data_IF_864019222969
#
_entry.id   IF_864019222969
#
_cell.length_a   1.000
_cell.length_b   1.000
_cell.length_c   1.000
_cell.angle_alpha   90.00
_cell.angle_beta   90.00
_cell.angle_gamma   90.00
#
_symmetry.space_group_name_H-M   'P 1'
#
loop_
_entity.id
_entity.type
_entity.pdbx_description
1 polymer ?
#
# COMPACT_ATOMS: atom_id res chain seq x y z
N UNK A 1 63.96 72.68 -10.69
CA UNK A 1 62.34 72.82 -10.40
C UNK A 1 61.56 71.56 -10.92
N UNK A 2 61.44 70.67 -10.37
CA UNK A 2 60.46 69.21 -10.49
C UNK A 2 59.27 68.77 -10.22
N UNK A 3 58.19 69.28 -9.81
CA UNK A 3 57.48 69.30 -9.17
C UNK A 3 56.53 67.71 -9.60
N UNK A 4 56.75 66.46 -8.60
CA UNK A 4 56.35 65.67 -8.11
C UNK A 4 54.49 65.42 -7.99
N UNK A 5 54.28 64.96 -8.77
CA UNK A 5 52.31 65.12 -8.47
C UNK A 5 52.45 63.33 -8.57
N UNK A 6 52.21 62.74 -7.08
CA UNK A 6 51.68 61.75 -6.34
C UNK A 6 50.08 61.54 -6.56
N UNK A 7 50.08 60.51 -7.76
CA UNK A 7 48.85 59.81 -7.72
C UNK A 7 48.14 58.82 -6.78
N UNK A 8 47.52 59.35 -6.07
CA UNK A 8 46.78 58.38 -4.97
C UNK A 8 45.33 57.50 -5.62
N UNK A 9 45.43 56.13 -5.80
CA UNK A 9 44.92 55.41 -7.00
C UNK A 9 43.90 54.61 -5.23
N UNK A 10 42.93 55.46 -5.21
CA UNK A 10 41.82 54.36 -4.32
C UNK A 10 41.11 53.44 -5.22
N UNK A 11 41.67 52.39 -4.31
CA UNK A 11 40.65 51.28 -4.93
C UNK A 11 39.72 50.84 -4.02
N UNK A 12 38.17 50.76 -4.66
CA UNK A 12 37.50 50.73 -4.12
C UNK A 12 37.12 49.42 -4.17
N UNK A 13 37.03 48.70 -3.26
CA UNK A 13 36.52 47.37 -3.42
C UNK A 13 34.71 47.18 -3.06
N UNK A 14 34.28 47.24 -4.53
CA UNK A 14 32.54 46.83 -4.13
C UNK A 14 32.37 45.54 -3.41
N UNK A 15 32.08 45.23 -2.50
CA UNK A 15 31.97 43.69 -2.11
C UNK A 15 30.19 43.38 -2.55
N UNK A 16 30.52 42.92 -3.50
CA UNK A 16 29.12 42.40 -4.00
C UNK A 16 28.39 41.26 -2.89
N UNK A 17 27.69 42.05 -2.17
CA UNK A 17 26.93 40.84 -0.98
C UNK A 17 25.60 40.32 -2.21
N UNK A 18 26.06 39.25 -2.23
CA UNK A 18 25.57 38.45 -3.33
C UNK A 18 24.05 37.97 -2.11
N UNK A 19 22.96 38.84 -1.81
CA UNK A 19 21.57 38.74 -1.56
C UNK A 19 21.43 36.85 -2.00
N UNK A 20 21.84 36.06 -0.91
CA UNK A 20 21.29 34.68 -0.97
C UNK A 20 19.66 35.18 -0.63
N UNK A 21 18.85 35.39 -1.44
CA UNK A 21 16.98 35.50 -1.36
C UNK A 21 17.02 33.80 -1.26
N UNK A 22 16.95 33.81 0.52
CA UNK A 22 16.02 33.03 1.17
C UNK A 22 14.71 33.30 0.96
N UNK A 23 14.20 32.84 -0.08
CA UNK A 23 12.70 32.76 -0.70
C UNK A 23 11.97 32.29 0.55
N UNK A 24 11.22 33.45 1.07
CA UNK A 24 10.50 32.89 2.39
C UNK A 24 9.03 32.32 1.68
N UNK A 25 9.30 30.93 1.72
CA UNK A 25 7.96 30.62 1.90
C UNK A 25 6.49 30.97 1.87
N UNK A 26 6.09 31.66 0.99
CA UNK A 26 4.48 32.21 1.18
C UNK A 26 3.60 31.22 2.28
N UNK A 27 2.44 32.24 2.72
CA UNK A 27 1.68 31.12 3.10
C UNK A 27 1.07 30.17 2.46
N UNK A 28 0.89 30.57 1.37
CA UNK A 28 0.36 29.25 0.48
C UNK A 28 0.88 27.84 0.38
N UNK A 29 2.64 28.16 0.39
CA UNK A 29 3.75 26.97 0.42
C UNK A 29 3.25 26.27 1.58
N UNK A 30 3.24 27.15 2.87
CA UNK A 30 2.84 25.93 4.19
C UNK A 30 1.44 25.33 3.84
N UNK A 31 0.77 25.67 2.90
CA UNK A 31 -0.83 24.96 3.00
C UNK A 31 -0.73 23.30 2.14
N UNK A 32 0.56 23.03 2.00
CA UNK A 32 0.61 21.96 0.38
C UNK A 32 -0.02 20.46 1.47
N UNK A 33 0.11 20.01 2.97
CA UNK A 33 -0.39 19.44 3.63
C UNK A 33 -1.70 19.07 3.60
N UNK A 34 -2.95 20.81 3.80
CA UNK A 34 -4.36 20.37 4.22
C UNK A 34 -4.45 20.39 2.22
N UNK A 35 -4.16 20.66 1.74
CA UNK A 35 -4.38 21.46 -0.10
C UNK A 35 -4.38 19.69 -0.96
N UNK A 36 -2.88 19.51 -0.43
CA UNK A 36 -2.24 17.80 -1.40
C UNK A 36 -2.01 16.62 -0.67
N UNK A 37 -1.89 16.42 0.58
CA UNK A 37 -1.30 15.23 1.35
C UNK A 37 -2.39 14.04 1.46
N UNK A 38 -2.16 13.02 1.00
CA UNK A 38 -3.06 12.02 0.85
C UNK A 38 -3.55 11.70 2.18
N UNK A 39 -2.73 12.06 3.69
CA UNK A 39 -2.71 12.30 5.11
C UNK A 39 -3.81 12.87 5.28
N UNK A 40 -3.76 14.19 4.78
CA UNK A 40 -5.04 15.00 4.76
C UNK A 40 -6.31 14.67 4.35
N UNK A 41 -6.07 14.63 2.99
CA UNK A 41 -7.35 14.38 2.18
C UNK A 41 -8.07 13.48 1.98
N UNK A 42 -7.18 11.84 2.29
CA UNK A 42 -7.70 10.35 2.72
C UNK A 42 -8.61 10.57 1.19
N UNK A 43 -8.01 11.26 -0.16
CA UNK A 43 -8.48 10.86 -1.19
C UNK A 43 -8.83 9.30 -1.81
N UNK A 44 -8.03 8.60 -1.56
CA UNK A 44 -7.48 7.50 -1.85
C UNK A 44 -8.62 6.55 -1.56
N UNK A 45 -8.94 6.59 -0.48
CA UNK A 45 -10.35 6.09 0.21
C UNK A 45 -11.45 6.24 -0.45
N UNK A 46 -11.96 7.26 -0.10
CA UNK A 46 -12.89 8.18 -1.14
C UNK A 46 -13.20 7.67 -1.92
N UNK A 47 -12.45 8.05 -3.38
CA UNK A 47 -12.36 7.77 -4.72
C UNK A 47 -12.73 6.37 -4.70
N UNK A 48 -12.12 5.34 -4.36
CA UNK A 48 -12.39 4.07 -4.77
C UNK A 48 -13.61 3.66 -3.88
N UNK A 49 -14.47 4.26 -3.16
CA UNK A 49 -15.55 3.65 -2.05
C UNK A 49 -16.74 3.95 -3.23
N UNK A 50 -16.70 5.33 -3.71
CA UNK A 50 -17.88 5.87 -5.08
C UNK A 50 -18.50 5.29 -5.73
N UNK A 51 -19.83 4.96 -5.18
CA UNK A 51 -20.68 4.33 -5.86
C UNK A 51 -20.28 4.30 -7.67
N UNK A 52 -20.12 5.65 -8.05
CA UNK A 52 -19.91 5.97 -9.33
C UNK A 52 -18.83 5.35 -10.57
N UNK A 53 -17.53 5.08 -9.24
CA UNK A 53 -16.56 3.72 -9.36
C UNK A 53 -16.95 2.34 -9.39
N UNK A 54 -17.98 2.25 -8.81
CA UNK A 54 -18.71 0.49 -8.59
C UNK A 54 -17.94 0.03 -7.48
N UNK A 55 -17.68 1.43 -6.18
CA UNK A 55 -16.96 1.48 -5.38
C UNK A 55 -18.02 0.87 -4.21
N UNK A 56 -17.81 0.40 -2.80
CA UNK A 56 -18.29 -0.23 -1.62
C UNK A 56 -19.75 0.31 -1.46
N UNK A 57 -19.96 1.44 -1.59
CA UNK A 57 -20.86 2.78 -1.62
C UNK A 57 -22.36 2.15 -2.22
N UNK A 58 -22.23 1.65 -3.29
CA UNK A 58 -22.88 0.99 -4.10
C UNK A 58 -23.79 -0.23 -3.83
N UNK A 59 -23.39 -0.79 -2.75
CA UNK A 59 -24.01 -1.73 -2.15
C UNK A 59 -24.59 -1.37 -0.52
N UNK A 60 -23.99 -0.65 0.10
CA UNK A 60 -23.89 0.34 1.26
C UNK A 60 -25.24 1.19 1.61
N UNK A 61 -25.12 2.09 0.41
CA UNK A 61 -25.80 3.25 0.59
C UNK A 61 -25.16 4.57 1.64
N UNK A 62 -24.40 4.09 2.13
CA UNK A 62 -23.67 5.30 3.04
C UNK A 62 -23.03 5.65 2.54
N UNK A 63 -22.91 7.15 2.44
CA UNK A 63 -21.98 7.97 2.02
C UNK A 63 -20.36 7.89 2.99
N UNK A 64 -19.42 7.74 1.72
CA UNK A 64 -18.06 7.63 2.57
C UNK A 64 -17.73 8.61 4.02
N UNK A 65 -18.09 10.07 3.80
CA UNK A 65 -18.71 10.96 4.96
C UNK A 65 -19.16 10.83 6.01
N UNK A 66 -19.96 9.46 6.21
CA UNK A 66 -20.60 9.51 7.27
C UNK A 66 -19.95 7.79 7.92
N UNK A 67 -18.49 7.77 7.32
CA UNK A 67 -18.11 6.18 7.37
C UNK A 67 -16.34 6.78 8.64
N UNK A 68 -16.65 6.13 9.68
CA UNK A 68 -15.47 6.39 10.59
C UNK A 68 -14.12 5.61 10.07
N UNK A 69 -14.25 5.12 8.68
CA UNK A 69 -12.43 5.45 7.90
C UNK A 69 -12.00 6.54 7.86
N UNK A 70 -12.55 7.95 8.13
CA UNK A 70 -11.88 9.16 8.31
C UNK A 70 -11.26 9.40 9.70
N UNK A 71 -11.89 8.62 10.69
CA UNK A 71 -11.32 8.67 11.76
C UNK A 71 -9.20 8.72 11.85
N UNK A 72 -9.26 7.83 10.78
CA UNK A 72 -7.32 7.86 10.62
C UNK A 72 -7.00 8.97 9.81
N UNK A 73 -7.68 10.55 9.69
CA UNK A 73 -7.62 11.45 8.93
C UNK A 73 -6.88 12.36 9.76
N UNK A 74 -5.45 12.66 8.77
CA UNK A 74 -4.78 13.44 10.35
C UNK A 74 -4.98 15.54 9.86
N UNK A 75 -5.34 15.64 10.91
CA UNK A 75 -6.12 17.43 10.86
C UNK A 75 -5.15 18.16 10.85
N UNK A 76 -3.64 17.89 11.63
CA UNK A 76 -3.03 18.96 12.02
C UNK A 76 -1.46 18.44 12.41
N UNK A 77 -0.57 18.80 11.65
CA UNK A 77 1.00 18.54 12.90
C UNK A 77 0.98 17.61 14.01
N UNK A 78 0.13 18.21 14.85
CA UNK A 78 0.66 17.46 16.31
C UNK A 78 0.40 16.19 16.34
N UNK A 79 -0.23 15.82 15.60
CA UNK A 79 -0.75 14.04 15.49
C UNK A 79 0.81 13.47 15.60
N UNK A 80 1.58 14.29 14.27
CA UNK A 80 3.18 13.58 14.00
C UNK A 80 3.98 13.72 14.92
N UNK A 81 4.21 15.49 14.91
CA UNK A 81 5.23 16.01 15.69
C UNK A 81 5.44 16.72 17.04
N UNK A 82 4.13 16.19 18.07
CA UNK A 82 3.75 17.24 19.19
C UNK A 82 4.59 15.94 20.11
N UNK A 83 5.57 16.17 20.53
CA UNK A 83 6.38 15.53 21.73
C UNK A 83 6.41 16.33 23.31
N UNK A 84 6.44 16.03 24.05
CA UNK A 84 6.89 16.28 25.74
C UNK A 84 8.13 16.42 25.86
N UNK A 85 8.94 17.78 26.45
CA UNK A 85 10.57 17.60 26.64
C UNK A 85 10.46 18.63 27.59
N UNK A 86 11.25 17.61 28.85
CA UNK A 86 11.28 18.68 30.61
C UNK A 86 9.85 19.21 30.57
N UNK A 87 8.85 18.88 30.71
CA UNK A 87 7.34 18.85 31.00
C UNK A 87 6.78 20.31 29.90
N UNK A 88 7.48 20.27 29.20
CA UNK A 88 6.82 21.32 27.74
C UNK A 88 6.64 20.58 26.81
N UNK A 89 5.58 21.06 26.05
CA UNK A 89 5.26 20.44 24.44
C UNK A 89 5.93 21.24 23.67
N UNK A 90 6.68 20.52 22.86
CA UNK A 90 7.67 20.97 21.77
C UNK A 90 6.79 19.96 20.37
N UNK A 91 7.14 20.89 19.40
CA UNK A 91 7.29 19.99 17.72
C UNK A 91 8.71 19.27 17.45
N UNK A 92 8.31 17.83 17.37
CA UNK A 92 10.02 17.05 17.20
C UNK A 92 9.69 16.02 15.78
N UNK A 93 10.54 16.47 14.72
CA UNK A 93 11.05 15.50 13.74
C UNK A 93 11.24 14.06 14.53
N UNK A 94 12.20 13.97 15.65
CA UNK A 94 11.81 13.06 15.83
C UNK A 94 10.98 11.96 16.26
N UNK A 95 9.86 12.51 17.05
CA UNK A 95 8.88 12.02 17.51
C UNK A 95 8.03 11.70 15.95
N UNK A 96 8.12 12.24 14.94
CA UNK A 96 7.13 12.62 13.79
C UNK A 96 7.77 11.08 13.03
N UNK A 97 9.11 10.91 13.30
CA UNK A 97 9.93 9.32 12.37
C UNK A 97 9.57 7.90 13.33
N UNK A 98 8.99 8.40 14.46
CA UNK A 98 9.06 7.33 15.18
C UNK A 98 8.19 6.38 14.87
N UNK A 99 8.58 4.87 14.60
CA UNK A 99 7.95 4.02 14.00
C UNK A 99 5.92 3.49 14.44
N UNK A 100 6.32 3.80 15.79
CA UNK A 100 4.85 4.03 16.74
C UNK A 100 4.18 4.31 16.35
N UNK A 101 4.64 5.52 15.65
CA UNK A 101 3.58 7.11 15.05
C UNK A 101 2.78 6.50 14.17
N UNK A 102 3.26 6.14 13.19
CA UNK A 102 2.81 5.50 12.19
C UNK A 102 2.09 4.23 12.23
N UNK A 103 2.46 3.34 13.10
CA UNK A 103 1.56 2.16 13.24
C UNK A 103 0.20 2.17 13.51
N UNK A 104 -0.24 3.22 14.52
CA UNK A 104 -1.07 3.61 15.17
C UNK A 104 -2.42 3.95 13.86
N UNK A 105 -2.38 4.33 13.24
CA UNK A 105 -3.10 4.14 12.20
C UNK A 105 -2.81 3.08 10.50
N UNK A 106 -1.62 2.72 10.47
CA UNK A 106 -1.16 1.50 9.44
C UNK A 106 -1.17 0.30 10.41
N UNK A 107 -2.06 -0.04 10.62
CA UNK A 107 -2.79 -1.68 11.25
C UNK A 107 -2.45 -2.83 10.70
N UNK A 108 -2.39 -2.39 9.29
CA UNK A 108 -1.85 -3.68 8.71
C UNK A 108 -0.56 -3.78 8.31
N UNK A 109 0.32 -3.24 8.30
CA UNK A 109 1.59 -3.02 7.76
C UNK A 109 1.77 -3.73 9.43
N UNK A 110 1.59 -3.12 10.57
CA UNK A 110 2.03 -3.34 12.16
C UNK A 110 1.72 -5.07 11.95
N UNK A 111 0.29 -5.45 11.67
CA UNK A 111 0.04 -7.35 11.66
C UNK A 111 0.51 -7.88 10.68
N UNK A 112 1.19 -7.52 9.51
CA UNK A 112 2.38 -7.83 8.57
C UNK A 112 3.34 -7.84 9.66
N UNK A 113 4.00 -7.31 10.04
CA UNK A 113 5.53 -7.43 10.80
C UNK A 113 4.82 -8.52 11.82
N UNK A 114 3.90 -8.43 13.03
CA UNK A 114 4.01 -9.41 13.68
C UNK A 114 3.27 -10.74 13.38
N UNK A 115 3.13 -11.47 12.09
CA UNK A 115 2.82 -12.26 11.30
C UNK A 115 3.92 -12.80 10.91
N UNK A 116 5.12 -11.83 10.00
CA UNK A 116 5.89 -12.35 9.68
C UNK A 116 7.37 -12.86 10.78
N UNK A 117 7.21 -11.99 11.94
CA UNK A 117 7.92 -12.41 13.37
C UNK A 117 7.61 -13.47 13.79
N UNK A 118 6.12 -13.94 13.99
CA UNK A 118 5.62 -15.10 14.35
C UNK A 118 5.81 -16.24 13.43
N UNK A 119 6.46 -16.09 11.79
CA UNK A 119 6.17 -17.36 11.32
C UNK A 119 8.14 -17.42 10.76
N UNK A 120 8.84 -16.87 11.59
CA UNK A 120 10.45 -16.72 11.27
C UNK A 120 10.56 -16.17 10.06
N UNK A 121 9.86 -15.19 9.38
CA UNK A 121 10.05 -14.96 8.28
C UNK A 121 9.79 -13.04 8.39
N UNK A 122 10.99 -12.79 8.76
CA UNK A 122 10.81 -11.06 8.80
C UNK A 122 11.62 -10.56 7.49
N UNK A 123 10.70 -9.21 7.41
CA UNK A 123 11.28 -8.60 6.32
C UNK A 123 12.56 -7.93 6.27
N UNK A 124 13.17 -8.19 5.46
CA UNK A 124 14.83 -8.11 5.50
C UNK A 124 15.58 -6.47 5.66
N UNK A 125 14.24 -5.26 5.29
CA UNK A 125 14.71 -4.17 5.75
C UNK A 125 14.82 -3.96 6.93
N UNK A 126 13.63 -4.19 7.79
CA UNK A 126 13.32 -4.11 9.34
C UNK A 126 14.51 -5.31 9.82
N UNK A 127 14.53 -6.15 9.36
CA UNK A 127 15.93 -6.73 9.74
C UNK A 127 16.58 -6.43 10.10
N UNK A 128 17.52 -5.63 9.12
CA UNK A 128 18.63 -4.75 8.40
C UNK A 128 18.74 -3.15 9.43
N UNK A 129 17.38 -2.94 10.02
CA UNK A 129 16.98 -1.87 11.19
C UNK A 129 16.55 -0.74 10.38
N UNK A 130 16.13 -0.49 9.15
CA UNK A 130 16.02 0.36 8.05
C UNK A 130 14.04 1.15 9.07
N UNK A 131 14.52 1.97 8.65
CA UNK A 131 12.69 2.70 9.32
C UNK A 131 11.88 3.42 8.63
N UNK A 132 10.44 3.15 8.75
CA UNK A 132 9.44 3.66 7.85
C UNK A 132 10.24 5.17 6.87
N UNK A 133 10.88 5.57 7.69
CA UNK A 133 11.42 7.16 7.29
C UNK A 133 12.68 7.14 6.40
N UNK A 134 13.31 5.80 6.07
CA UNK A 134 14.26 5.42 5.36
C UNK A 134 13.89 5.21 3.78
N UNK A 135 12.64 5.10 3.63
CA UNK A 135 12.12 4.69 2.37
C UNK A 135 10.53 5.96 1.81
N UNK A 136 10.02 5.90 3.04
CA UNK A 136 8.77 7.13 2.79
C UNK A 136 9.42 8.21 3.07
N UNK A 137 9.18 9.29 2.23
CA UNK A 137 9.69 10.91 2.39
C UNK A 137 8.90 11.75 3.05
N UNK A 138 9.46 13.08 3.19
CA UNK A 138 8.32 13.76 4.06
C UNK A 138 7.53 14.31 3.15
N UNK A 139 8.01 14.43 1.56
CA UNK A 139 7.26 14.49 0.96
C UNK A 139 5.91 13.94 0.48
N UNK A 140 5.92 12.37 0.51
CA UNK A 140 4.41 11.95 0.70
C UNK A 140 3.59 12.27 1.56
N UNK A 141 4.28 12.61 2.92
CA UNK A 141 3.75 12.54 4.01
C UNK A 141 3.01 14.10 4.42
N UNK A 142 4.17 15.22 3.53
CA UNK A 142 3.24 16.48 3.55
C UNK A 142 2.59 17.06 2.20
N UNK A 143 2.74 16.73 1.35
CA UNK A 143 2.16 16.49 -0.21
C UNK A 143 3.30 17.68 -0.24
N UNK A 144 3.35 18.05 -2.10
CA UNK A 144 4.12 18.83 -2.71
C UNK A 144 3.42 19.98 -3.66
N UNK A 145 1.81 19.55 -3.60
CA UNK A 145 0.80 20.68 -3.78
C UNK A 145 -0.05 19.93 -5.49
N UNK A 146 0.37 18.86 -5.47
CA UNK A 146 0.21 18.24 -6.31
C UNK A 146 -1.10 17.17 -5.58
N UNK A 147 -2.38 17.44 -6.15
CA UNK A 147 -3.76 16.81 -5.48
C UNK A 147 -3.58 15.14 -6.22
N UNK A 148 -3.33 14.00 -5.58
CA UNK A 148 -3.37 12.99 -5.84
C UNK A 148 -4.54 12.22 -5.40
N UNK A 149 -5.42 11.38 -6.33
CA UNK A 149 -6.24 10.75 -6.17
C UNK A 149 -6.64 9.51 -5.35
N UNK A 150 -5.10 8.92 -5.31
CA UNK A 150 -4.75 7.42 -4.46
C UNK A 150 -3.12 7.55 -4.13
N UNK A 151 -2.68 7.03 -3.47
CA UNK A 151 -1.19 6.80 -3.30
C UNK A 151 -0.92 5.90 -4.13
N UNK A 152 -1.82 5.28 -5.03
CA UNK A 152 -1.58 4.31 -6.47
C UNK A 152 -1.14 5.45 -7.89
N UNK A 153 -1.76 6.34 -7.66
CA UNK A 153 -1.41 7.35 -8.64
C UNK A 153 -0.03 7.70 -8.64
N UNK A 154 0.46 7.36 -10.28
CA UNK A 154 1.36 7.60 -10.73
C UNK A 154 2.44 8.77 -10.23
N UNK A 155 3.58 9.06 -8.93
CA UNK A 155 4.15 10.32 -8.82
C UNK A 155 3.98 10.43 -7.16
N UNK A 156 2.49 9.71 -7.08
CA UNK A 156 2.30 9.92 -5.35
C UNK A 156 2.93 9.27 -4.43
N UNK A 157 4.10 8.25 -4.59
CA UNK A 157 4.75 7.81 -3.72
C UNK A 157 6.45 7.90 -3.96
N UNK A 158 7.67 8.15 -3.31
CA UNK A 158 8.55 8.49 -3.98
C UNK A 158 9.22 6.84 -3.91
N UNK A 159 8.72 6.09 -2.80
CA UNK A 159 9.22 4.58 -2.85
C UNK A 159 9.69 3.61 -3.93
N UNK A 160 11.05 3.38 -4.03
CA UNK A 160 11.55 2.47 -5.25
C UNK A 160 12.64 2.09 -4.74
N UNK A 161 12.60 0.68 -5.44
CA UNK A 161 13.40 -0.32 -4.81
C UNK A 161 14.78 0.30 -5.64
N UNK A 162 14.81 0.61 -7.00
CA UNK A 162 16.16 1.10 -7.55
C UNK A 162 16.84 2.34 -7.22
N UNK A 163 16.45 2.93 -6.21
CA UNK A 163 17.20 3.95 -5.70
C UNK A 163 18.33 3.25 -4.37
N UNK A 164 18.20 2.34 -4.13
CA UNK A 164 19.10 1.83 -3.25
C UNK A 164 19.74 0.55 -4.36
N UNK A 165 18.97 0.07 -5.21
CA UNK A 165 19.21 -1.97 -5.70
C UNK A 165 19.48 -0.88 -6.84
N UNK A 166 20.40 -0.33 -7.56
CA UNK A 166 21.11 0.32 -8.57
C UNK A 166 21.84 -1.49 -9.53
N UNK A 167 22.38 -2.14 -9.01
CA UNK A 167 23.27 -3.34 -9.23
C UNK A 167 22.03 -4.55 -9.23
N UNK A 168 21.32 -4.98 -9.75
CA UNK A 168 20.69 -6.42 -10.05
C UNK A 168 21.08 -7.67 -10.41
N UNK A 169 21.61 -8.42 -9.55
CA UNK A 169 21.96 -9.50 -9.99
C UNK A 169 21.57 -10.23 -11.07
N UNK A 170 22.30 -10.89 -12.13
CA UNK A 170 21.91 -11.75 -12.87
C UNK A 170 21.61 -12.64 -13.22
N UNK A 171 20.65 -12.71 -12.59
CA UNK A 171 19.58 -14.37 -12.51
C UNK A 171 18.78 -14.79 -13.77
N UNK A 172 18.48 -15.82 -13.91
CA UNK A 172 17.71 -16.47 -15.08
C UNK A 172 16.42 -15.67 -14.89
N UNK A 173 16.07 -15.68 -13.60
CA UNK A 173 14.17 -15.14 -13.29
C UNK A 173 14.78 -13.80 -13.71
N UNK A 174 15.80 -12.18 -13.42
CA UNK A 174 15.78 -11.38 -13.92
C UNK A 174 16.16 -11.31 -15.38
N UNK A 175 16.88 -11.91 -15.74
CA UNK A 175 16.97 -12.09 -17.47
C UNK A 175 15.63 -12.26 -17.90
N UNK A 176 14.80 -13.17 -18.04
CA UNK A 176 13.36 -13.76 -18.70
C UNK A 176 12.68 -12.67 -18.07
N UNK A 177 12.37 -12.66 -16.98
CA UNK A 177 10.75 -11.45 -16.38
C UNK A 177 11.39 -9.59 -16.45
N UNK A 178 12.63 -9.40 -16.42
CA UNK A 178 13.22 -7.85 -16.89
C UNK A 178 12.06 -7.00 -16.08
N UNK A 179 11.64 -6.06 -17.24
CA UNK A 179 11.01 -5.10 -16.81
C UNK A 179 8.74 -5.53 -17.29
N UNK A 180 8.48 -6.73 -17.19
CA UNK A 180 7.80 -7.36 -17.35
C UNK A 180 7.21 -7.75 -16.06
N UNK A 181 7.53 -8.06 -15.25
CA UNK A 181 7.60 -8.08 -13.36
C UNK A 181 8.20 -6.81 -12.68
N UNK A 182 7.46 -6.38 -11.93
CA UNK A 182 7.89 -5.46 -10.80
C UNK A 182 8.76 -6.42 -9.53
N UNK A 183 9.76 -5.61 -9.26
CA UNK A 183 10.43 -6.59 -7.98
C UNK A 183 9.37 -7.07 -6.69
N UNK A 184 8.30 -6.53 -6.77
CA UNK A 184 7.58 -7.20 -5.69
C UNK A 184 6.42 -8.25 -6.11
N UNK A 185 6.59 -8.38 -7.23
CA UNK A 185 6.05 -9.79 -7.57
C UNK A 185 6.52 -11.31 -7.48
N UNK A 186 7.62 -11.27 -6.90
CA UNK A 186 9.23 -11.98 -6.98
C UNK A 186 9.26 -11.91 -4.88
N UNK A 187 9.75 -10.79 -4.62
CA UNK A 187 10.28 -10.61 -3.40
C UNK A 187 9.53 -10.17 -2.63
N UNK A 188 7.66 -9.81 -2.49
CA UNK A 188 7.49 -9.93 -1.37
C UNK A 188 6.55 -10.83 -1.23
N UNK A 189 7.18 -12.15 -0.34
CA UNK A 189 6.85 -13.16 0.06
C UNK A 189 5.15 -13.23 0.25
N UNK A 190 4.21 -13.00 0.70
CA UNK A 190 3.25 -12.76 1.13
C UNK A 190 2.52 -11.11 1.53
N UNK A 191 1.08 -10.95 1.33
CA UNK A 191 0.26 -9.82 1.82
C UNK A 191 -0.60 -10.20 3.02
N UNK A 192 -0.71 -9.41 4.24
CA UNK A 192 -1.90 -9.68 4.92
C UNK A 192 -3.25 -9.09 4.19
N UNK A 193 -4.24 -9.84 4.11
CA UNK A 193 -5.49 -9.50 3.20
C UNK A 193 -6.87 -9.85 4.77
N UNK A 194 -7.30 -8.20 4.50
CA UNK A 194 -8.46 -8.26 5.38
C UNK A 194 -9.91 -9.22 4.78
N UNK A 195 -10.10 -10.06 5.49
CA UNK A 195 -11.26 -10.65 4.85
C UNK A 195 -12.80 -10.00 5.69
N UNK A 196 -14.04 -10.25 5.50
CA UNK A 196 -14.76 -9.81 6.36
C UNK A 196 -15.06 -8.89 6.73
N UNK A 197 -14.57 -7.59 6.30
CA UNK A 197 -14.74 -6.07 7.09
C UNK A 197 -15.98 -6.35 7.19
N UNK A 198 -16.61 -5.61 8.68
CA UNK A 198 -17.85 -5.96 8.76
C UNK A 198 -18.13 -4.39 8.71
N UNK A 199 -18.97 -4.18 7.62
CA UNK A 199 -19.45 -2.63 7.19
C UNK A 199 -20.05 -1.82 8.89
N UNK A 200 -21.26 -3.18 9.00
CA UNK A 200 -22.37 -2.30 10.20
C UNK A 200 -21.72 -2.01 11.21
N UNK A 201 -20.23 -2.86 11.83
CA UNK A 201 -19.36 -2.26 13.24
C UNK A 201 -18.87 -0.75 12.69
N UNK A 202 -18.58 -0.81 11.31
CA UNK A 202 -17.45 0.65 11.08
C UNK A 202 -18.92 1.70 10.99
N UNK A 203 -19.94 1.80 10.62
CA UNK A 203 -21.19 2.50 10.65
C UNK A 203 -21.51 3.20 12.21
N UNK A 204 -21.63 1.75 12.72
CA UNK A 204 -21.81 2.02 14.40
C UNK A 204 -21.36 2.71 15.38
N UNK A 205 -19.88 2.09 15.34
CA UNK A 205 -19.35 2.22 16.29
C UNK A 205 -17.86 2.95 15.71
N UNK A 206 -17.65 3.47 14.59
CA UNK A 206 -16.47 3.89 13.84
C UNK A 206 -15.37 2.88 14.09
N UNK A 207 -15.49 1.64 14.61
CA UNK A 207 -14.53 0.31 14.68
C UNK A 207 -14.61 -0.50 13.31
N UNK A 208 -13.10 -0.75 12.79
CA UNK A 208 -12.88 -1.66 11.72
C UNK A 208 -12.76 -2.77 12.50
N UNK A 209 -13.85 -4.05 12.13
CA UNK A 209 -13.77 -5.28 12.74
C UNK A 209 -13.56 -6.14 11.17
N UNK A 210 -12.77 -7.29 11.27
CA UNK A 210 -12.29 -7.81 10.66
C UNK A 210 -11.19 -8.64 10.61
N UNK A 211 -11.21 -9.62 9.90
CA UNK A 211 -11.04 -11.29 9.95
C UNK A 211 -8.89 -11.12 9.26
N UNK A 212 -8.12 -10.73 9.79
CA UNK A 212 -6.46 -10.61 8.80
C UNK A 212 -6.09 -12.25 8.64
N UNK A 213 -5.69 -12.61 6.99
CA UNK A 213 -5.70 -13.73 6.28
C UNK A 213 -4.04 -13.77 5.69
N UNK A 214 -3.50 -14.23 5.87
CA UNK A 214 -2.01 -14.23 5.23
C UNK A 214 -1.63 -15.34 4.41
N UNK A 215 -0.72 -15.40 4.08
CA UNK A 215 0.21 -16.96 3.37
C UNK A 215 -0.55 -16.95 2.01
N UNK A 216 -0.62 -15.98 1.44
CA UNK A 216 -0.98 -15.89 -0.48
C UNK A 216 -0.02 -13.96 -0.89
N UNK A 217 -0.07 -14.03 -2.13
CA UNK A 217 -0.44 -12.91 -2.50
C UNK A 217 -0.55 -13.07 -4.14
N UNK A 218 -1.78 -12.08 -4.16
CA UNK A 218 -2.00 -11.96 -5.97
C UNK A 218 -1.00 -11.19 -6.42
N UNK A 219 -1.49 -11.66 -8.20
CA UNK A 219 -0.69 -11.29 -9.01
C UNK A 219 -1.81 -10.03 -10.02
N UNK A 220 -1.15 -9.00 -10.05
CA UNK A 220 -2.03 -7.71 -10.65
C UNK A 220 -1.17 -7.04 -11.88
N UNK A 221 -1.69 -6.67 -12.88
CA UNK A 221 -1.32 -6.09 -13.84
C UNK A 221 -1.52 -4.11 -12.69
N UNK A 222 0.06 -3.76 -12.75
CA UNK A 222 0.42 -2.16 -12.36
C UNK A 222 1.02 -1.64 -12.77
N UNK A 223 0.99 -0.08 -13.51
CA UNK A 223 2.03 0.45 -14.32
C UNK A 223 3.08 0.06 -15.25
N UNK A 224 2.16 -1.17 -16.36
CA UNK A 224 2.37 -1.66 -17.51
C UNK A 224 3.33 -3.01 -16.53
N UNK A 225 3.66 -3.38 -15.48
CA UNK A 225 4.02 -4.55 -15.37
C UNK A 225 3.28 -5.58 -14.10
N UNK A 226 3.33 -6.90 -14.08
CA UNK A 226 2.84 -7.46 -13.25
C UNK A 226 3.35 -7.21 -11.55
N UNK A 227 2.73 -7.07 -10.69
CA UNK A 227 3.01 -6.86 -8.93
C UNK A 227 2.15 -7.71 -8.32
N UNK A 228 2.76 -7.15 -6.94
CA UNK A 228 2.25 -8.13 -6.08
C UNK A 228 1.06 -7.25 -5.72
N UNK A 229 -0.34 -8.11 -5.13
CA UNK A 229 -1.72 -7.39 -4.88
C UNK A 229 -2.58 -7.89 -3.68
N UNK A 230 -3.06 -7.77 -3.50
CA UNK A 230 -3.99 -7.92 -2.42
C UNK A 230 -5.38 -7.98 -2.57
N UNK A 231 -6.30 -8.86 -1.95
CA UNK A 231 -7.65 -8.62 -2.02
C UNK A 231 -8.52 -8.71 -0.68
N UNK A 232 -9.58 -8.31 -0.37
CA UNK A 232 -10.35 -7.82 0.53
C UNK A 232 -11.56 -7.89 0.67
N UNK A 233 -12.48 -8.78 1.41
CA UNK A 233 -13.87 -8.84 1.26
C UNK A 233 -14.67 -7.93 2.31
N UNK A 234 -16.17 -7.77 2.08
CA UNK A 234 -16.25 -6.51 2.89
C UNK A 234 -18.16 -7.19 3.10
N UNK A 235 -18.57 -7.51 4.50
CA UNK A 235 -19.98 -7.87 4.50
C UNK A 235 -20.87 -6.43 5.19
N UNK A 236 -22.27 -6.31 4.58
CA UNK A 236 -22.90 -5.19 4.47
C UNK A 236 -24.28 -5.75 4.86
N UNK A 237 -24.96 -4.72 5.61
CA UNK A 237 -26.69 -5.40 6.19
C UNK A 237 -27.07 -6.13 4.78
N UNK A 238 -28.08 -6.79 4.74
CA UNK A 238 -28.92 -7.91 4.29
C UNK A 238 -28.21 -9.24 3.09
N UNK A 239 -26.88 -9.63 4.06
CA UNK A 239 -25.85 -10.77 3.39
C UNK A 239 -25.45 -10.20 2.19
N UNK A 240 -25.10 -8.56 1.82
CA UNK A 240 -24.25 -8.08 0.71
C UNK A 240 -22.87 -8.60 0.92
N UNK A 241 -22.15 -8.90 0.15
CA UNK A 241 -20.79 -9.10 -0.24
C UNK A 241 -19.85 -8.45 -1.57
N UNK A 242 -18.58 -8.02 -1.02
CA UNK A 242 -18.52 -6.93 -1.95
C UNK A 242 -16.15 -7.71 -1.44
N UNK A 243 -15.95 -7.42 -2.46
CA UNK A 243 -14.40 -8.11 -3.08
C UNK A 243 -13.96 -6.89 -3.78
N UNK A 244 -12.85 -6.74 -3.51
CA UNK A 244 -11.76 -5.84 -3.84
C UNK A 244 -10.22 -6.07 -4.23
N UNK A 245 -9.70 -6.39 -5.04
CA UNK A 245 -8.33 -6.64 -5.22
C UNK A 245 -7.79 -5.14 -5.77
N UNK A 246 -6.55 -5.23 -5.13
CA UNK A 246 -5.56 -4.10 -5.64
C UNK A 246 -3.89 -4.25 -5.53
N UNK A 247 -3.01 -3.36 -6.11
CA UNK A 247 -1.95 -3.41 -5.81
C UNK A 247 -1.62 -3.56 -4.46
N UNK A 248 -0.57 -4.46 -3.83
CA UNK A 248 -0.28 -3.86 -2.42
C UNK A 248 1.28 -4.57 -2.42
N UNK A 249 2.08 -3.26 -1.67
CA UNK A 249 3.25 -3.27 -1.68
C UNK A 249 3.52 -3.77 -0.46
N UNK A 250 3.59 -5.08 0.25
CA UNK A 250 3.63 -5.42 1.58
C UNK A 250 5.16 -4.94 2.04
N UNK A 251 5.31 -5.08 3.63
CA UNK A 251 6.22 -5.30 4.53
C UNK A 251 6.60 -6.76 4.74
N UNK A 252 7.10 -7.43 3.82
CA UNK A 252 7.21 -8.81 3.69
C UNK A 252 8.07 -9.31 2.90
N UNK A 253 9.05 -8.37 2.70
CA UNK A 253 10.05 -8.26 1.49
C UNK A 253 11.32 -9.43 1.75
N UNK A 254 11.74 -10.45 1.13
CA UNK A 254 12.70 -11.29 1.20
C UNK A 254 14.12 -10.72 0.22
N UNK A 255 15.11 -11.69 0.75
CA UNK A 255 15.93 -11.45 -0.51
C UNK A 255 16.06 -12.37 -1.17
N UNK A 256 16.13 -14.06 -0.96
CA UNK A 256 15.67 -14.75 -1.80
C UNK A 256 14.09 -14.40 -2.46
N UNK A 257 13.96 -14.43 -3.95
CA UNK A 257 12.55 -14.13 -4.81
C UNK A 257 12.15 -15.71 -5.00
N UNK A 258 10.94 -15.25 -5.67
CA UNK A 258 9.97 -16.75 -5.61
C UNK A 258 10.58 -17.78 -6.44
N UNK A 259 10.56 -18.94 -6.69
CA UNK A 259 10.74 -19.89 -7.65
C UNK A 259 10.40 -19.74 -8.70
N UNK A 260 9.96 -20.65 -9.91
CA UNK A 260 9.66 -20.16 -11.05
C UNK A 260 8.04 -21.37 -10.69
N UNK A 261 8.62 -22.54 -10.35
CA UNK A 261 7.16 -23.30 -9.63
C UNK A 261 6.46 -22.68 -8.25
N UNK A 262 6.82 -21.66 -7.51
CA UNK A 262 6.12 -20.82 -6.69
C UNK A 262 4.96 -20.50 -7.97
N UNK A 263 4.98 -19.92 -9.25
CA UNK A 263 4.22 -19.16 -9.69
C UNK A 263 3.94 -20.00 -10.68
N UNK A 264 4.15 -20.47 -11.45
CA UNK A 264 4.30 -21.62 -12.84
C UNK A 264 3.60 -23.23 -12.16
N UNK A 265 2.41 -23.06 -13.43
CA UNK A 265 1.30 -24.33 -12.95
C UNK A 265 1.39 -25.17 -12.03
N UNK A 266 0.81 -24.03 -10.95
CA UNK A 266 0.45 -24.51 -9.20
C UNK A 266 -0.68 -24.99 -9.46
N UNK A 267 -1.43 -25.03 -8.33
CA UNK A 267 -2.40 -26.00 -8.38
C UNK A 267 -3.35 -24.68 -8.22
N UNK A 268 -3.36 -23.26 -7.97
CA UNK A 268 -4.16 -22.20 -7.89
C UNK A 268 -4.19 -21.81 -9.60
N UNK A 269 -2.92 -21.87 -10.07
CA UNK A 269 -3.49 -21.52 -11.73
C UNK A 269 -4.34 -22.19 -12.52
N UNK A 270 -4.43 -23.96 -12.20
CA UNK A 270 -5.29 -24.78 -12.40
C UNK A 270 -6.29 -24.42 -12.70
N UNK A 271 -6.83 -24.64 -10.64
CA UNK A 271 -7.95 -23.76 -10.49
C UNK A 271 -8.67 -23.00 -10.94
N UNK A 272 -7.65 -21.81 -11.32
CA UNK A 272 -8.12 -20.72 -12.05
C UNK A 272 -8.37 -20.82 -13.65
N UNK A 273 -7.91 -21.94 -14.66
CA UNK A 273 -7.79 -22.19 -15.70
C UNK A 273 -9.69 -23.01 -15.84
N UNK A 274 -10.07 -23.36 -14.84
CA UNK A 274 -11.07 -24.12 -14.66
C UNK A 274 -12.53 -22.95 -14.52
N UNK A 275 -12.12 -21.71 -14.55
CA UNK A 275 -12.76 -20.47 -14.00
C UNK A 275 -13.26 -20.31 -12.52
N UNK A 276 -12.67 -21.03 -11.79
CA UNK A 276 -13.02 -20.31 -10.76
C UNK A 276 -12.06 -20.39 -9.86
N UNK A 277 -11.69 -20.05 -8.59
CA UNK A 277 -11.16 -19.89 -7.36
C UNK A 277 -11.29 -20.07 -5.64
N UNK A 278 -11.14 -20.89 -5.19
CA UNK A 278 -11.47 -21.39 -3.75
C UNK A 278 -10.56 -20.33 -2.94
N UNK A 279 -11.08 -19.38 -2.35
CA UNK A 279 -10.12 -18.65 -1.81
C UNK A 279 -10.03 -18.77 -0.24
N UNK A 280 -11.11 -19.09 0.23
CA UNK A 280 -11.61 -19.64 1.35
C UNK A 280 -12.22 -20.69 1.32
N UNK A 281 -12.65 -21.70 2.33
CA UNK A 281 -13.97 -22.65 2.70
C UNK A 281 -14.26 -23.43 3.56
N UNK A 282 -15.18 -23.53 3.91
CA UNK A 282 -15.48 -24.81 5.49
C UNK A 282 -15.52 -26.33 5.01
N UNK A 283 -14.45 -26.45 6.41
CA UNK A 283 -13.91 -27.51 6.28
C UNK A 283 -14.14 -28.12 8.09
N UNK A 284 -15.11 -29.29 7.84
CA UNK A 284 -15.30 -29.69 9.54
C UNK A 284 -15.62 -28.54 10.16
N UNK A 285 -16.40 -27.24 9.39
CA UNK A 285 -16.59 -25.93 10.51
C UNK A 285 -16.01 -25.11 10.69
N UNK A 286 -14.30 -25.42 9.99
CA UNK A 286 -13.55 -24.00 10.26
C UNK A 286 -12.98 -23.55 8.73
N UNK A 287 -13.03 -22.21 9.03
CA UNK A 287 -12.44 -21.59 7.87
C UNK A 287 -10.99 -22.08 7.59
N UNK A 288 -10.95 -22.76 6.12
CA UNK A 288 -10.08 -22.99 5.70
C UNK A 288 -9.29 -21.96 4.54
N UNK A 289 -8.34 -21.42 3.77
CA UNK A 289 -7.96 -20.85 3.01
C UNK A 289 -6.52 -21.29 2.26
N UNK A 290 -6.85 -20.75 0.74
CA UNK A 290 -5.70 -21.65 0.00
C UNK A 290 -4.14 -20.50 -0.25
N UNK A 291 -3.18 -20.93 -0.42
CA UNK A 291 -2.08 -20.24 0.09
C UNK A 291 -0.87 -20.48 -1.34
N UNK A 292 0.00 -19.66 -1.48
CA UNK A 292 0.83 -19.11 -2.52
C UNK A 292 0.09 -18.04 -3.43
N UNK A 293 0.89 -18.07 -4.97
CA UNK A 293 0.35 -16.71 -5.63
C UNK A 293 -0.80 -17.34 -6.40
N UNK A 294 -1.35 -16.39 -6.49
CA UNK A 294 -2.81 -16.41 -6.64
C UNK A 294 -3.32 -15.26 -7.66
N UNK A 295 -3.53 -15.57 -9.03
CA UNK A 295 -3.18 -14.70 -10.30
C UNK A 295 -4.84 -14.25 -9.98
N UNK A 296 -4.75 -12.75 -10.38
CA UNK A 296 -6.18 -12.32 -10.06
C UNK A 296 -6.34 -12.27 -11.98
N UNK A 297 -7.18 -12.96 -12.40
CA UNK A 297 -8.04 -13.30 -13.88
C UNK A 297 -9.39 -12.54 -14.61
N UNK A 298 -9.81 -12.05 -15.22
CA UNK A 298 -10.74 -11.69 -15.31
C UNK A 298 -12.00 -12.24 -15.63
N UNK A 299 -13.14 -12.39 -15.55
CA UNK A 299 -14.14 -13.18 -15.55
C UNK A 299 -14.28 -14.50 -14.64
N UNK A 300 -13.24 -15.32 -13.97
CA UNK A 300 -13.22 -15.95 -12.63
C UNK A 300 -14.08 -15.50 -11.98
N UNK A 301 -14.66 -16.92 -11.32
CA UNK A 301 -14.63 -16.87 -10.12
C UNK A 301 -14.35 -16.86 -8.78
N UNK A 302 -13.91 -15.83 -7.91
CA UNK A 302 -12.91 -15.88 -6.78
C UNK A 302 -14.09 -16.38 -5.53
N UNK A 303 -13.69 -17.68 -5.25
CA UNK A 303 -15.32 -18.18 -4.39
C UNK A 303 -14.29 -18.03 -2.65
N UNK A 304 -15.26 -17.44 -1.49
CA UNK A 304 -15.14 -17.15 -0.11
C UNK A 304 -16.06 -17.42 0.76
N UNK A 305 -15.65 -17.76 2.17
CA UNK A 305 -16.74 -18.22 3.34
C UNK A 305 -16.80 -16.47 3.22
N UNK A 306 -18.19 -16.17 3.81
CA UNK A 306 -18.43 -14.37 3.74
C UNK A 306 -18.69 -15.22 5.63
N UNK A 307 -18.37 -13.83 6.48
CA UNK A 307 -18.97 -14.22 7.58
C UNK A 307 -19.56 -12.90 8.09
N UNK A 308 -20.65 -12.94 8.89
CA UNK A 308 -21.17 -11.87 9.70
C UNK A 308 -20.65 -11.78 11.31
N UNK A 309 -20.56 -10.62 11.83
CA UNK A 309 -19.86 -10.75 13.30
C UNK A 309 -21.33 -9.61 14.29
N UNK A 310 -21.09 -10.46 15.07
CA UNK A 310 -22.24 -10.10 16.02
C UNK A 310 -21.49 -10.52 17.51
N UNK A 311 -21.99 -9.97 18.55
CA UNK A 311 -21.44 -10.03 19.52
C UNK A 311 -20.26 -10.66 20.12
N UNK A 312 -18.96 -10.36 19.32
CA UNK A 312 -17.78 -10.68 19.25
C UNK A 312 -17.65 -12.02 18.67
N UNK A 313 -18.78 -12.82 17.90
CA UNK A 313 -18.13 -14.16 16.82
C UNK A 313 -18.69 -13.45 15.83
N UNK A 314 -17.87 -14.53 15.02
CA UNK A 314 -18.04 -14.57 13.41
C UNK A 314 -18.57 -15.96 12.93
N UNK A 315 -19.65 -15.70 12.35
CA UNK A 315 -20.52 -16.74 11.98
C UNK A 315 -20.68 -16.90 10.69
N UNK A 316 -20.35 -18.04 9.66
CA UNK A 316 -20.25 -18.09 8.29
C UNK A 316 -21.71 -17.89 8.00
N UNK A 317 -22.18 -16.93 6.55
CA UNK A 317 -23.53 -16.43 6.20
C UNK A 317 -24.04 -17.97 5.20
N UNK A 318 -25.25 -18.55 5.06
CA UNK A 318 -25.22 -19.66 4.49
C UNK A 318 -25.34 -19.22 2.84
N UNK A 319 -26.12 -18.09 2.71
CA UNK A 319 -26.25 -17.48 1.04
C UNK A 319 -26.02 -15.97 1.57
N UNK A 320 -24.85 -16.37 0.76
CA UNK A 320 -24.33 -15.02 0.72
C UNK A 320 -24.72 -14.09 -0.79
N UNK A 321 -25.34 -12.86 -0.70
CA UNK A 321 -25.02 -12.55 -2.14
C UNK A 321 -23.79 -12.15 -2.70
N UNK A 322 -23.80 -13.04 -4.15
CA UNK A 322 -22.59 -12.62 -4.57
C UNK A 322 -21.72 -11.48 -4.42
N UNK A 323 -20.75 -11.44 -4.60
CA UNK A 323 -19.79 -10.42 -4.19
C UNK A 323 -20.00 -9.57 -5.53
N UNK A 324 -19.77 -8.37 -5.65
CA UNK A 324 -19.39 -6.96 -6.57
C UNK A 324 -17.90 -7.01 -6.30
N UNK A 325 -17.09 -7.58 -7.29
CA UNK A 325 -15.82 -7.40 -7.23
C UNK A 325 -15.39 -6.25 -7.76
N UNK A 326 -14.46 -5.63 -7.16
CA UNK A 326 -14.00 -4.55 -7.65
C UNK A 326 -12.32 -4.30 -8.03
N UNK A 327 -11.44 -3.66 -9.06
CA UNK A 327 -10.14 -3.49 -9.27
C UNK A 327 -9.76 -1.99 -9.05
N UNK A 328 -9.41 -1.75 -8.04
CA UNK A 328 -8.81 -0.62 -7.31
C UNK A 328 -7.62 0.01 -7.44
N UNK A 329 -6.90 0.87 -7.20
CA UNK A 329 -5.18 1.64 -7.40
C UNK A 329 -4.66 1.39 -8.62
N UNK A 330 -5.91 1.81 -9.88
CA UNK A 330 -5.22 1.49 -11.01
C UNK A 330 -4.67 0.03 -11.49
N UNK A 331 -4.72 -1.42 -10.45
CA UNK A 331 -4.57 -2.45 -10.57
C UNK A 331 -5.59 -3.04 -11.63
N UNK A 332 -5.20 -4.09 -12.65
CA UNK A 332 -6.03 -4.75 -13.50
C UNK A 332 -5.72 -5.74 -13.82
N UNK A 333 -6.61 -7.32 -14.30
CA UNK A 333 -6.93 -8.41 -13.83
C UNK A 333 -5.27 -8.86 -14.61
N UNK A 334 -4.69 -9.96 -14.79
CA UNK A 334 -4.38 -10.39 -16.06
C UNK A 334 -4.69 -10.54 -17.11
N UNK A 335 -3.66 -10.35 -18.39
CA UNK A 335 -4.45 -10.29 -19.66
C UNK A 335 -4.31 -12.02 -19.70
N UNK A 336 -4.85 -12.49 -20.58
CA UNK A 336 -5.11 -13.87 -21.19
C UNK A 336 -3.59 -14.45 -21.50
N UNK A 337 -3.14 -13.65 -21.92
CA UNK A 337 -1.85 -14.32 -22.40
C UNK A 337 -0.43 -13.85 -21.52
N UNK A 338 -0.93 -13.49 -20.89
CA UNK A 338 0.30 -13.47 -19.34
C UNK A 338 -0.73 -14.18 -18.50
N UNK A 339 -1.28 -14.84 -18.40
CA UNK A 339 -2.02 -15.67 -17.27
C UNK A 339 -1.36 -17.09 -18.18
N UNK A 340 -1.84 -17.51 -19.50
CA UNK A 340 -1.29 -18.75 -20.19
C UNK A 340 0.01 -18.95 -20.09
N UNK A 341 0.89 -17.67 -19.37
CA UNK A 341 2.33 -18.14 -19.50
C UNK A 341 2.50 -18.55 -18.22
N UNK A 342 1.76 -18.74 -17.36
CA UNK A 342 1.97 -19.01 -15.63
C UNK A 342 1.61 -20.37 -15.92
N UNK A 343 0.18 -20.69 -16.73
CA UNK A 343 0.25 -22.51 -16.60
C UNK A 343 1.18 -23.12 -17.45
N UNK A 344 1.99 -22.63 -17.60
CA UNK A 344 3.23 -23.69 -18.47
C UNK A 344 4.19 -23.59 -17.55
N UNK A 345 4.41 -25.33 -17.31
CA UNK A 345 5.83 -25.77 -16.14
C UNK A 345 6.68 -25.12 -16.84
N UNK A 346 7.31 -24.45 -15.61
CA UNK A 346 8.98 -23.86 -15.58
C UNK A 346 9.64 -24.56 -14.35
N UNK A 347 10.56 -25.18 -14.64
CA UNK A 347 11.40 -25.31 -13.66
C UNK A 347 13.18 -24.27 -13.01
N UNK A 348 13.45 -24.30 -12.12
CA UNK A 348 14.24 -23.25 -11.60
C UNK A 348 15.50 -24.16 -11.59
N UNK A 349 16.39 -23.79 -12.94
CA UNK A 349 17.27 -24.47 -13.02
C UNK A 349 18.51 -24.07 -11.91
N UNK A 350 19.20 -24.81 -11.37
CA UNK A 350 19.86 -25.46 -10.02
C UNK A 350 21.04 -24.51 -10.63
#
# INVERSE_FOLDING_TARGET
MKSAITFLLTVVIVLSISDVAFSQKTAADQCFFKASSLHFTVSGMEYWYDKARGGLESITGVPYSDLGCKNCHIAACDVCHKAEQDGKLVYSNEAATNQDMCLKCHAREASMMKINEKLGTPDVHHTAGLKCTDCHTAREMHGDGTKYISMKQEGAMDVNCEQCHDKITKSISHIIHRSKLDCKACHVQQVVSCTNCHFETMVKEGKRVAIPVSGWSFLMNYNGKVTSANMQTFVASGNKTFMIFAPQFSHSVSKEGKKCEDCHNTANDKEIDNGAMNLTWLDGGEVKQASGIIPVVDGVLYNSVFQNYESGKWTPIADPVKPKVQYVGFGTPLSEKQFKKLLKSQKSQK
#
